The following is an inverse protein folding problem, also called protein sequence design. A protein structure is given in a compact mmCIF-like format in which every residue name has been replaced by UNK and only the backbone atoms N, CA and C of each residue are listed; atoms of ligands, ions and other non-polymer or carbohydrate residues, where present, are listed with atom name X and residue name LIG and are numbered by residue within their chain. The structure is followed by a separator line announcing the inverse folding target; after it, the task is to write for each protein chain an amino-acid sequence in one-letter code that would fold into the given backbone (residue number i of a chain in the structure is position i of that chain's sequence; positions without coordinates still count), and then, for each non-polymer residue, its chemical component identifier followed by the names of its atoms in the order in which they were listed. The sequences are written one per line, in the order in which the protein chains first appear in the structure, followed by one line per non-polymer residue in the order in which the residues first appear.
data_IF_683534388315
#
_entry.id   IF_683534388315
#
_cell.length_a   1.000
_cell.length_b   1.000
_cell.length_c   1.000
_cell.angle_alpha   90.00
_cell.angle_beta   90.00
_cell.angle_gamma   90.00
#
_symmetry.space_group_name_H-M   'P 1'
#
loop_
_entity.id
_entity.type
_entity.pdbx_description
1 polymer ?
#
# COMPACT_ATOMS: atom_id res chain seq x y z
N UNK A 1 -9.25 4.12 3.74
CA UNK A 1 -11.00 5.00 4.72
C UNK A 1 -10.27 5.81 4.88
N UNK A 2 -11.50 7.07 4.76
CA UNK A 2 -11.53 8.36 4.75
C UNK A 2 -11.28 9.35 6.05
N UNK A 3 -9.97 10.02 6.34
CA UNK A 3 -9.63 10.96 7.12
C UNK A 3 -9.79 12.38 6.91
N UNK A 4 -10.14 13.30 8.10
CA UNK A 4 -10.33 14.47 8.32
C UNK A 4 -8.99 15.19 7.53
N UNK A 5 -8.99 16.26 7.10
CA UNK A 5 -7.65 16.90 6.30
C UNK A 5 -7.04 17.69 7.36
N UNK A 6 -5.68 17.27 8.28
CA UNK A 6 -5.69 18.06 9.07
C UNK A 6 -4.10 18.88 8.87
N UNK A 7 -3.20 19.69 9.46
CA UNK A 7 -2.25 20.59 9.19
C UNK A 7 -1.08 19.77 8.87
N UNK A 8 -0.99 19.08 9.46
CA UNK A 8 -0.13 17.50 9.51
C UNK A 8 0.21 16.60 8.02
N UNK A 9 -1.30 16.36 7.96
CA UNK A 9 -1.67 15.33 6.51
C UNK A 9 -1.39 16.59 5.27
N UNK A 10 -1.73 17.79 5.32
CA UNK A 10 -1.43 18.91 4.22
C UNK A 10 0.05 19.47 4.07
N UNK A 11 1.07 19.21 5.04
CA UNK A 11 2.16 19.23 4.75
C UNK A 11 2.91 17.73 4.25
N UNK A 12 2.16 16.58 4.04
CA UNK A 12 2.60 15.67 3.71
C UNK A 12 2.27 15.12 1.98
N UNK A 13 3.39 14.63 1.82
CA UNK A 13 3.72 14.84 -0.31
C UNK A 13 2.80 13.93 -0.59
N UNK A 14 2.57 14.05 -1.67
CA UNK A 14 1.60 13.09 -2.42
C UNK A 14 1.86 11.66 -2.65
N UNK A 15 3.08 11.88 -3.56
CA UNK A 15 3.87 10.73 -4.41
C UNK A 15 4.87 10.57 -3.51
N UNK A 16 5.46 9.69 -3.50
CA UNK A 16 4.01 8.04 -3.63
C UNK A 16 3.50 7.97 -2.25
N UNK A 17 2.36 7.92 -1.67
CA UNK A 17 1.47 7.25 -1.57
C UNK A 17 1.81 5.88 -0.55
N UNK A 18 2.37 6.08 0.99
CA UNK A 18 2.87 5.83 1.60
C UNK A 18 1.96 4.63 2.25
N UNK A 19 1.02 5.53 2.30
CA UNK A 19 -0.59 4.68 2.63
C UNK A 19 -0.85 3.27 1.54
N UNK A 20 -0.55 3.62 0.17
CA UNK A 20 -0.57 2.65 -0.74
C UNK A 20 0.49 1.65 -0.71
N UNK A 21 1.38 2.16 -0.17
CA UNK A 21 2.68 1.06 0.03
C UNK A 21 2.95 0.35 0.69
N UNK A 22 2.26 0.48 2.17
CA UNK A 22 2.30 -0.26 3.40
C UNK A 22 0.86 -1.38 3.00
N UNK A 23 -0.11 -0.66 2.76
CA UNK A 23 -0.89 -1.76 2.51
C UNK A 23 -0.67 -2.76 1.64
N UNK A 24 0.29 -2.44 0.17
CA UNK A 24 0.28 -3.29 -0.56
C UNK A 24 1.52 -4.60 -0.41
N UNK A 25 2.32 -3.97 0.25
CA UNK A 25 3.18 -4.90 1.21
C UNK A 25 2.68 -5.75 1.90
N UNK A 26 1.82 -5.14 3.26
CA UNK A 26 1.16 -6.28 3.86
C UNK A 26 0.08 -7.34 3.02
N UNK A 27 -0.46 -6.98 1.76
CA UNK A 27 -1.16 -7.35 1.20
C UNK A 27 -0.52 -8.74 0.39
N UNK A 28 0.78 -8.53 -0.11
CA UNK A 28 1.73 -9.03 -0.66
C UNK A 28 1.88 -10.27 0.61
N UNK A 29 2.79 -9.94 1.93
CA UNK A 29 3.22 -11.32 2.98
C UNK A 29 1.94 -11.58 3.20
N UNK A 30 0.80 -11.10 3.17
CA UNK A 30 -0.54 -12.09 3.79
C UNK A 30 -0.76 -13.12 2.74
N UNK A 31 -0.51 -12.69 1.89
CA UNK A 31 -0.93 -13.78 0.29
C UNK A 31 -0.12 -15.10 0.29
N UNK A 32 1.46 -14.28 0.59
CA UNK A 32 2.21 -15.60 1.03
C UNK A 32 2.29 -16.25 2.06
N UNK A 33 1.66 -15.57 3.04
CA UNK A 33 1.11 -16.16 3.79
C UNK A 33 -0.17 -17.16 4.08
N UNK A 34 -1.20 -17.21 3.12
CA UNK A 34 -2.40 -17.72 3.09
C UNK A 34 -2.36 -17.43 1.50
N UNK A 35 -1.82 -18.56 0.71
CA UNK A 35 -2.01 -18.97 -0.88
C UNK A 35 -3.28 -19.09 -1.07
N UNK A 36 -4.31 -19.84 0.12
CA UNK A 36 -5.66 -19.93 -0.87
C UNK A 36 -6.49 -19.43 -0.32
N UNK A 37 -5.95 -18.27 -0.18
CA UNK A 37 -6.64 -16.62 0.56
C UNK A 37 -5.89 -15.42 -0.54
N UNK A 38 -5.19 -15.66 -1.59
CA UNK A 38 -4.00 -14.89 -2.02
C UNK A 38 -4.92 -13.89 -3.12
N UNK A 39 -5.72 -14.22 -4.10
CA UNK A 39 -6.65 -13.45 -4.61
C UNK A 39 -7.91 -12.33 -3.80
N UNK A 40 -8.45 -13.09 -3.13
CA UNK A 40 -9.07 -12.20 -1.83
C UNK A 40 -8.41 -11.10 -0.75
N UNK A 41 -6.88 -11.71 -0.57
CA UNK A 41 -5.95 -10.47 0.41
C UNK A 41 -5.50 -9.60 -0.90
N UNK A 42 -5.08 -9.70 -1.97
CA UNK A 42 -4.48 -8.61 -2.97
C UNK A 42 -5.25 -7.86 -4.01
N UNK A 43 -6.75 -8.52 -3.33
CA UNK A 43 -7.70 -7.71 -3.86
C UNK A 43 -7.96 -6.50 -2.97
N UNK A 44 -7.86 -6.77 -1.89
CA UNK A 44 -8.16 -6.35 -0.62
C UNK A 44 -7.57 -4.70 -0.24
N UNK A 45 -5.96 -5.07 -0.82
CA UNK A 45 -4.81 -4.49 -0.68
C UNK A 45 -4.47 -3.11 -2.13
N UNK A 46 -5.18 -4.05 -2.95
CA UNK A 46 -5.92 -3.12 -4.18
C UNK A 46 -6.88 -2.10 -4.13
N UNK A 47 -8.17 -2.96 -3.14
CA UNK A 47 -9.32 -1.64 -2.58
C UNK A 47 -8.14 -0.40 -1.36
N UNK A 48 -7.80 -0.89 -0.47
CA UNK A 48 -7.31 -0.07 0.30
C UNK A 48 -6.86 1.41 -0.07
N UNK A 49 -5.86 1.15 -1.41
CA UNK A 49 -5.21 2.00 -2.38
C UNK A 49 -6.28 3.20 -3.14
N UNK A 50 -6.84 2.04 -3.63
CA UNK A 50 -8.33 3.03 -4.21
C UNK A 50 -9.34 4.12 -3.49
N UNK A 51 -9.40 3.43 -2.35
CA UNK A 51 -10.08 4.22 -1.48
C UNK A 51 -9.49 5.34 -1.23
N UNK A 52 -7.81 6.13 -1.30
CA UNK A 52 -7.27 6.81 -0.85
C UNK A 52 -7.69 8.02 -1.81
N UNK A 53 -8.07 7.44 -3.32
CA UNK A 53 -8.24 8.06 -4.30
C UNK A 53 -9.89 8.72 -4.14
N UNK A 54 -10.62 7.89 -4.01
CA UNK A 54 -11.93 7.93 -3.85
C UNK A 54 -12.23 9.00 -2.28
N UNK A 55 -11.35 8.80 -1.67
CA UNK A 55 -11.58 9.49 -0.47
C UNK A 55 -10.75 11.15 -0.44
N UNK A 56 -9.93 11.41 -1.85
CA UNK A 56 -9.24 12.82 -2.04
C UNK A 56 -7.87 12.81 -1.29
N UNK A 57 -7.44 12.06 -0.52
CA UNK A 57 -6.38 11.71 -0.33
C UNK A 57 -4.73 11.62 -0.93
N UNK A 58 -4.72 10.89 -1.80
CA UNK A 58 -4.10 10.76 -2.50
C UNK A 58 -4.50 11.05 -4.24
N UNK A 59 -3.50 11.44 -4.76
CA UNK A 59 -3.81 11.25 -6.67
C UNK A 59 -3.76 9.72 -7.02
N UNK A 60 -4.39 9.19 -8.27
CA UNK A 60 -4.13 7.66 -8.44
C UNK A 60 -2.88 7.65 -8.78
N UNK A 61 -2.47 8.70 -9.05
CA UNK A 61 -0.41 8.06 -9.86
C UNK A 61 -0.26 8.18 -8.31
N UNK A 62 -0.10 8.78 -6.83
CA UNK A 62 0.24 8.66 -6.24
C UNK A 62 -0.22 6.98 -5.70
N UNK A 63 -1.03 6.63 -5.82
CA UNK A 63 -1.84 5.10 -5.24
C UNK A 63 -1.07 4.27 -6.50
N UNK A 64 -0.70 4.25 -7.58
CA UNK A 64 -0.45 3.29 -8.08
C UNK A 64 1.40 3.30 -7.69
N UNK A 65 2.25 4.54 -7.69
CA UNK A 65 3.31 4.79 -7.26
C UNK A 65 3.93 4.13 -5.83
N UNK A 66 2.94 3.80 -4.72
CA UNK A 66 2.71 3.23 -3.70
C UNK A 66 2.67 2.07 -3.70
N UNK A 67 1.99 1.45 -4.59
CA UNK A 67 1.74 -0.34 -4.97
C UNK A 67 2.81 -0.40 -5.58
N UNK A 68 3.80 0.27 -6.19
CA UNK A 68 5.05 -0.35 -7.01
C UNK A 68 6.08 -0.22 -6.05
N UNK A 69 6.32 1.11 -5.17
CA UNK A 69 6.80 0.99 -3.75
C UNK A 69 6.85 -0.51 -2.70
N UNK A 70 5.67 -0.75 -2.26
CA UNK A 70 5.30 -1.46 -1.65
C UNK A 70 6.00 -2.96 -2.13
N UNK A 71 5.52 -2.95 -3.79
CA UNK A 71 6.23 -4.15 -4.33
C UNK A 71 7.70 -4.51 -4.42
N UNK A 72 8.27 -3.48 -4.06
CA UNK A 72 9.50 -2.95 -3.98
C UNK A 72 9.99 -3.40 -2.94
N UNK A 73 9.58 -2.96 -2.11
CA UNK A 73 9.69 -3.14 -0.64
C UNK A 73 9.50 -4.71 -0.36
N UNK A 74 9.04 -5.41 -0.72
CA UNK A 74 8.39 -6.77 -0.37
C UNK A 74 9.86 -7.45 -0.89
N UNK A 75 9.95 -7.06 -2.02
CA UNK A 75 11.26 -7.56 -2.77
C UNK A 75 13.06 -7.79 -1.72
N UNK A 76 12.88 -6.53 -1.26
CA UNK A 76 13.43 -6.13 -0.70
C UNK A 76 13.89 -7.01 0.49
N UNK A 77 12.70 -7.09 1.25
CA UNK A 77 12.51 -7.42 2.63
C UNK A 77 13.01 -9.15 2.39
N UNK A 78 12.75 -9.35 1.13
CA UNK A 78 12.78 -11.43 1.08
C UNK A 78 14.39 -11.31 0.24
N UNK A 79 14.78 -10.68 0.07
CA UNK A 79 16.51 -10.54 -0.11
C UNK A 79 17.32 -10.34 1.54
N UNK A 80 16.26 -10.05 2.26
CA UNK A 80 17.18 -9.70 4.19
C UNK A 80 17.24 -11.20 4.35
N UNK A 81 18.38 -11.90 5.19
CA UNK A 81 18.57 -12.77 5.94
C UNK A 81 17.88 -12.87 7.00
N UNK A 82 17.96 -11.35 8.27
CA UNK A 82 17.03 -11.00 9.21
C UNK A 82 15.69 -11.54 8.95
N UNK A 83 14.59 -10.76 7.45
CA UNK A 83 13.57 -11.21 7.45
C UNK A 83 12.77 -12.63 7.27
N UNK A 84 13.77 -13.25 6.02
CA UNK A 84 13.16 -14.70 5.78
C UNK A 84 13.58 -15.47 7.34
#
# INVERSE_FOLDING_TARGET
ICQARTAALARSGDYPSGHAANGWLEALLLAELAPDRASEILARGRQAGESRVICGAHSASAVEGGWQAGAAASAVLHGSASFR
#
